data_IF_655654730247
#
_entry.id   IF_655654730247
#
_cell.length_a   1.000
_cell.length_b   1.000
_cell.length_c   1.000
_cell.angle_alpha   90.00
_cell.angle_beta   90.00
_cell.angle_gamma   90.00
#
_symmetry.space_group_name_H-M   'P 1'
#
loop_
_entity.id
_entity.type
_entity.pdbx_description
1 polymer ?
#
# COMPACT_ATOMS: atom_id res chain seq x y z
N UNK A 1 35.36 11.95 -40.12
CA UNK A 1 34.59 11.80 -41.35
C UNK A 1 32.84 12.24 -40.69
N UNK A 2 32.28 13.13 -41.45
CA UNK A 2 30.83 13.52 -40.97
C UNK A 2 30.29 12.25 -42.03
N UNK A 3 29.17 11.34 -41.35
CA UNK A 3 28.39 10.30 -42.25
C UNK A 3 27.33 11.66 -42.47
N UNK A 4 26.63 11.86 -43.78
CA UNK A 4 25.47 12.65 -44.13
C UNK A 4 24.66 11.32 -44.13
N UNK A 5 23.41 11.91 -43.31
CA UNK A 5 22.20 11.17 -43.58
C UNK A 5 21.30 11.05 -44.88
N UNK A 6 21.98 9.99 -45.69
CA UNK A 6 21.04 10.25 -47.14
C UNK A 6 19.89 10.06 -46.86
N UNK A 7 18.91 10.84 -47.75
CA UNK A 7 17.77 11.26 -48.01
C UNK A 7 16.71 9.72 -47.39
N UNK A 8 17.16 8.58 -48.40
CA UNK A 8 16.41 7.59 -48.00
C UNK A 8 16.34 6.45 -46.54
N UNK A 9 17.67 7.04 -45.76
CA UNK A 9 17.84 6.80 -44.12
C UNK A 9 16.51 7.83 -43.36
N UNK A 10 16.33 9.14 -43.81
CA UNK A 10 15.81 9.74 -43.12
C UNK A 10 14.22 9.50 -43.39
N UNK A 11 13.69 8.66 -44.46
CA UNK A 11 12.19 8.08 -44.43
C UNK A 11 12.20 7.57 -43.86
N UNK A 12 13.46 5.70 -43.84
CA UNK A 12 12.89 4.93 -42.69
C UNK A 12 12.92 5.32 -41.53
N UNK A 13 13.44 6.64 -40.72
CA UNK A 13 12.97 7.01 -39.54
C UNK A 13 11.96 7.86 -39.31
N UNK A 14 11.53 8.51 -40.70
CA UNK A 14 9.84 9.12 -40.43
C UNK A 14 9.07 7.73 -40.51
N UNK A 15 8.83 7.08 -41.43
CA UNK A 15 7.91 6.14 -40.94
C UNK A 15 8.00 4.83 -39.57
N UNK A 16 8.99 5.05 -39.48
CA UNK A 16 9.12 4.64 -37.83
C UNK A 16 8.84 5.46 -36.71
N UNK A 17 8.96 6.69 -36.93
CA UNK A 17 8.71 7.49 -35.75
C UNK A 17 7.14 7.64 -36.33
N UNK A 18 6.24 7.55 -37.41
CA UNK A 18 4.91 7.81 -37.61
C UNK A 18 4.11 6.40 -36.94
N UNK A 19 4.89 5.65 -37.30
CA UNK A 19 4.28 3.79 -37.24
C UNK A 19 4.65 3.76 -35.03
N UNK A 20 5.55 4.16 -34.81
CA UNK A 20 6.13 4.40 -33.13
C UNK A 20 4.42 5.15 -32.72
N UNK A 21 4.65 6.24 -33.15
CA UNK A 21 3.39 7.16 -32.69
C UNK A 21 2.06 6.76 -32.77
N UNK A 22 1.61 6.21 -33.57
CA UNK A 22 0.32 5.63 -33.73
C UNK A 22 0.13 4.25 -33.11
N UNK A 23 1.04 3.58 -32.90
CA UNK A 23 0.88 2.05 -31.99
C UNK A 23 0.77 3.01 -30.38
N UNK A 24 1.58 3.78 -29.98
CA UNK A 24 1.41 4.68 -29.04
C UNK A 24 0.05 5.29 -28.68
N UNK A 25 -0.47 6.04 -29.72
CA UNK A 25 -1.96 5.92 -29.22
C UNK A 25 -3.06 4.80 -29.24
N UNK A 26 -2.73 3.71 -30.12
CA UNK A 26 -3.80 2.68 -29.85
C UNK A 26 -3.63 2.23 -28.35
N UNK A 27 -2.75 1.71 -27.90
CA UNK A 27 -2.30 0.92 -26.36
C UNK A 27 -3.49 1.99 -25.91
N UNK A 28 -4.13 1.27 -24.70
CA UNK A 28 -5.06 1.73 -23.98
C UNK A 28 -3.83 1.98 -22.83
N UNK A 29 -4.49 3.52 -22.06
CA UNK A 29 -3.55 3.63 -20.99
C UNK A 29 -3.13 3.32 -19.59
N UNK A 30 -2.26 2.51 -19.24
CA UNK A 30 -2.66 1.57 -17.86
C UNK A 30 -2.46 2.66 -16.55
N UNK A 31 -3.40 2.75 -15.87
CA UNK A 31 -3.27 3.66 -14.87
C UNK A 31 -2.38 3.16 -13.70
N UNK A 32 -1.07 4.16 -13.39
CA UNK A 32 0.13 4.05 -12.45
C UNK A 32 -0.48 3.79 -11.25
N UNK A 33 -0.74 3.16 -10.77
CA UNK A 33 -0.97 2.85 -9.37
C UNK A 33 0.10 2.91 -8.30
N UNK A 34 0.66 4.45 -8.31
CA UNK A 34 1.80 4.16 -7.04
C UNK A 34 1.24 4.48 -6.28
N UNK A 35 1.81 3.36 -5.05
CA UNK A 35 1.86 3.39 -3.56
C UNK A 35 3.26 4.36 -2.93
N UNK A 36 3.09 5.02 -2.24
CA UNK A 36 4.44 5.24 -1.28
C UNK A 36 4.04 5.10 -0.08
N UNK A 37 5.57 5.03 0.53
CA UNK A 37 5.76 4.81 1.89
C UNK A 37 7.34 5.60 2.30
N UNK A 38 7.39 6.68 3.90
CA UNK A 38 7.76 7.09 4.12
C UNK A 38 8.20 7.06 5.35
N UNK A 39 9.10 7.24 6.32
CA UNK A 39 9.08 7.19 7.15
C UNK A 39 10.49 7.92 8.16
N UNK A 40 10.00 8.46 9.08
CA UNK A 40 10.78 8.84 10.28
C UNK A 40 11.34 8.23 11.11
N UNK A 41 12.05 8.55 12.45
CA UNK A 41 12.26 7.74 13.20
C UNK A 41 11.53 7.37 15.07
N UNK A 42 10.29 8.21 14.55
CA UNK A 42 8.88 7.82 15.30
C UNK A 42 7.83 7.40 14.27
N UNK A 43 7.92 7.72 13.18
CA UNK A 43 6.39 7.71 12.49
C UNK A 43 6.79 6.83 11.13
N UNK A 44 5.93 6.37 10.83
CA UNK A 44 6.00 5.91 9.12
C UNK A 44 4.48 6.07 8.59
N UNK A 45 4.43 6.56 7.01
CA UNK A 45 3.14 6.48 6.79
C UNK A 45 3.30 5.87 5.04
N UNK A 46 2.11 5.26 4.69
CA UNK A 46 2.06 4.32 3.92
C UNK A 46 0.63 4.91 3.00
N UNK A 47 0.40 4.76 1.71
CA UNK A 47 -0.65 4.78 0.96
C UNK A 47 -0.56 3.55 0.36
N UNK A 48 -1.76 3.28 -0.14
CA UNK A 48 -2.45 2.03 -0.35
C UNK A 48 -3.87 2.79 -1.27
N UNK A 49 -3.88 1.58 -2.35
CA UNK A 49 -5.41 1.73 -3.54
C UNK A 49 -6.60 1.20 -2.94
N UNK A 50 -7.42 1.55 -2.43
CA UNK A 50 -8.75 0.63 -1.77
C UNK A 50 -9.56 0.89 -3.21
N UNK A 51 -11.11 0.26 -3.01
CA UNK A 51 -11.99 0.08 -3.62
C UNK A 51 -12.25 1.32 -4.40
N UNK A 52 -12.47 1.14 -5.76
CA UNK A 52 -12.95 2.88 -6.68
C UNK A 52 -12.24 3.61 -6.49
N UNK A 53 -10.83 3.29 -6.75
CA UNK A 53 -9.26 4.18 -7.18
C UNK A 53 -9.36 4.82 -5.71
N UNK A 54 -9.97 4.39 -4.62
CA UNK A 54 -9.54 5.78 -3.77
C UNK A 54 -8.97 5.50 -2.66
N UNK A 55 -7.55 6.17 -2.46
CA UNK A 55 -6.36 6.05 -1.90
C UNK A 55 -6.62 5.92 0.23
N UNK A 56 -6.46 4.93 0.52
CA UNK A 56 -6.07 4.49 1.84
C UNK A 56 -4.93 5.17 2.51
N UNK A 57 -4.52 6.25 3.71
CA UNK A 57 -3.52 6.40 4.34
C UNK A 57 -3.79 5.93 5.39
N UNK A 58 -2.20 5.17 5.66
CA UNK A 58 -1.73 4.60 6.96
C UNK A 58 -0.35 5.57 7.97
N UNK A 59 -1.32 5.66 9.02
CA UNK A 59 0.14 6.00 10.09
C UNK A 59 0.69 5.50 10.94
N UNK A 60 1.67 4.99 11.21
CA UNK A 60 1.90 4.02 12.30
C UNK A 60 3.56 4.79 13.16
N UNK A 61 2.60 4.82 14.47
CA UNK A 61 3.61 5.69 15.95
C UNK A 61 4.10 4.40 16.32
N UNK A 62 5.46 4.37 16.16
CA UNK A 62 6.63 3.85 16.21
C UNK A 62 6.37 3.56 18.26
N UNK A 63 6.05 4.24 18.84
CA UNK A 63 6.17 4.56 20.98
C UNK A 63 5.85 4.25 20.89
N UNK A 64 4.03 4.15 20.43
CA UNK A 64 2.85 3.91 21.04
C UNK A 64 2.86 2.93 20.07
N UNK A 65 3.23 2.08 19.32
CA UNK A 65 2.36 0.87 18.71
C UNK A 65 0.79 1.21 17.96
N UNK A 66 0.69 2.57 18.02
CA UNK A 66 -0.82 2.55 17.85
C UNK A 66 -0.43 2.66 15.85
N UNK A 67 -1.16 2.41 15.45
CA UNK A 67 -1.45 2.09 13.85
C UNK A 67 -2.91 2.52 13.58
N UNK A 68 -2.94 3.69 12.56
CA UNK A 68 -4.24 4.54 11.99
C UNK A 68 -4.21 4.11 10.77
N UNK A 69 -5.32 4.14 10.62
CA UNK A 69 -5.73 4.07 8.89
C UNK A 69 -7.09 5.06 8.66
N UNK A 70 -7.13 5.76 7.75
CA UNK A 70 -8.29 6.76 6.93
C UNK A 70 -8.15 6.72 5.62
N UNK A 71 -9.50 7.18 5.29
CA UNK A 71 -9.41 7.34 3.41
C UNK A 71 -9.57 9.24 3.13
N UNK A 72 -9.44 9.40 1.84
CA UNK A 72 -9.46 10.88 1.68
C UNK A 72 -11.14 10.66 1.15
N UNK A 73 -11.81 11.31 1.66
CA UNK A 73 -13.21 11.76 0.71
C UNK A 73 -13.41 12.40 -0.37
N UNK A 74 -13.50 11.77 -1.48
CA UNK A 74 -13.10 12.65 -2.80
C UNK A 74 -14.50 13.47 -3.25
N UNK A 75 -15.65 13.56 -2.49
CA UNK A 75 -16.76 14.70 -2.48
C UNK A 75 -16.50 15.46 -1.54
N UNK A 76 -16.01 15.42 -0.54
CA UNK A 76 -15.57 16.60 0.29
C UNK A 76 -14.63 16.93 0.85
N UNK A 77 -13.00 15.84 0.21
CA UNK A 77 -11.97 16.98 -0.09
C UNK A 77 -11.14 16.10 1.20
N UNK A 78 -12.32 15.85 2.40
CA UNK A 78 -11.95 15.36 3.55
C UNK A 78 -11.50 13.68 4.16
N UNK A 79 -10.40 13.95 5.22
CA UNK A 79 -10.68 12.42 6.22
C UNK A 79 -11.48 12.40 6.44
N UNK A 80 -12.02 10.95 5.78
CA UNK A 80 -13.35 9.73 6.59
C UNK A 80 -12.43 8.60 7.12
N UNK A 81 -13.69 8.08 7.97
CA UNK A 81 -13.34 6.39 8.00
C UNK A 81 -11.82 6.21 8.61
N UNK A 82 -12.07 6.89 10.46
CA UNK A 82 -11.09 6.09 10.77
C UNK A 82 -10.73 4.68 11.27
N UNK A 83 -9.77 4.41 11.16
CA UNK A 83 -9.62 2.91 11.45
C UNK A 83 -8.00 2.84 12.82
N UNK A 84 -8.42 2.39 14.10
CA UNK A 84 -7.00 2.25 14.89
C UNK A 84 -7.13 0.56 15.41
N UNK A 85 -5.94 0.39 15.44
CA UNK A 85 -5.12 -1.16 15.95
C UNK A 85 -3.79 -0.40 16.92
N UNK A 86 -3.86 -1.30 18.00
CA UNK A 86 -2.50 -1.29 18.85
C UNK A 86 -1.93 -2.65 18.12
N UNK A 87 -0.55 -2.31 17.27
CA UNK A 87 -0.07 -3.41 17.57
C UNK A 87 0.83 -4.22 18.50
N UNK A 88 1.02 -3.57 19.94
CA UNK A 88 1.34 -3.84 21.08
C UNK A 88 1.10 -5.54 21.49
N UNK A 89 -0.53 -5.51 21.05
CA UNK A 89 -0.93 -6.96 21.25
C UNK A 89 -0.68 -7.94 20.65
N UNK A 90 -0.91 -7.38 18.89
CA UNK A 90 -0.44 -7.84 17.77
C UNK A 90 0.92 -8.71 17.66
N UNK A 91 2.09 -8.40 18.17
CA UNK A 91 2.89 -8.77 17.68
C UNK A 91 3.82 -9.55 19.47
N UNK A 92 2.44 -9.25 20.12
CA UNK A 92 3.09 -9.51 21.81
C UNK A 92 4.05 -8.94 22.49
N UNK A 93 4.14 -7.66 22.17
CA UNK A 93 5.53 -6.75 23.10
C UNK A 93 5.21 -6.29 24.62
N UNK A 94 6.66 -6.30 25.14
CA UNK A 94 6.32 -6.37 26.40
C UNK A 94 6.16 -4.85 26.42
N UNK A 95 5.55 -4.19 27.91
CA UNK A 95 5.10 -3.14 28.16
C UNK A 95 6.07 -2.20 28.03
N UNK A 96 7.39 -2.84 28.05
CA UNK A 96 8.00 -1.23 28.01
C UNK A 96 9.34 -1.81 26.84
N UNK A 97 8.81 -2.69 25.46
CA UNK A 97 9.54 -3.09 25.01
C UNK A 97 9.64 -1.62 23.58
N UNK A 98 10.95 -1.31 23.53
CA UNK A 98 11.17 -0.21 21.84
C UNK A 98 11.01 -1.16 20.85
N UNK A 99 10.04 -1.21 20.25
CA UNK A 99 9.87 -2.04 18.95
C UNK A 99 10.47 -0.98 17.86
N UNK A 100 10.73 -1.85 17.17
CA UNK A 100 11.73 -1.56 15.61
C UNK A 100 10.37 -1.46 14.27
N UNK A 101 9.10 -0.66 13.94
CA UNK A 101 8.36 -1.28 12.86
C UNK A 101 9.33 -0.82 11.70
N UNK A 102 8.66 -2.03 10.59
CA UNK A 102 8.78 -1.67 9.38
C UNK A 102 7.33 -1.74 8.38
N UNK A 103 6.74 -1.12 7.95
CA UNK A 103 5.67 -1.40 6.90
C UNK A 103 5.90 -0.97 5.57
N UNK A 104 4.91 -1.72 4.91
CA UNK A 104 4.48 -1.03 2.93
C UNK A 104 3.21 -1.59 2.90
N UNK A 105 2.36 -1.14 1.83
CA UNK A 105 1.60 -1.36 0.64
C UNK A 105 1.62 -1.84 -0.29
N UNK A 106 0.78 -3.12 -0.07
CA UNK A 106 1.24 -3.47 -1.39
C UNK A 106 -0.80 -4.27 -2.13
N UNK A 107 -0.60 -4.49 -3.06
CA UNK A 107 -1.73 -4.61 -3.86
C UNK A 107 -2.34 -6.33 -3.80
N UNK A 108 -3.28 -6.87 -2.89
CA UNK A 108 -3.68 -7.93 -2.95
C UNK A 108 -5.37 -7.92 -3.80
N UNK A 109 -5.60 -9.15 -4.42
CA UNK A 109 -7.22 -9.38 -4.29
C UNK A 109 -7.82 -10.97 -3.80
N UNK A 110 -8.17 -10.66 -2.73
CA UNK A 110 -8.17 -12.14 -1.80
C UNK A 110 -10.06 -11.58 -2.02
N UNK A 111 -10.60 -12.48 -3.19
CA UNK A 111 -11.79 -12.63 -3.73
C UNK A 111 -12.75 -13.78 -2.30
N UNK A 112 -12.14 -14.32 -1.48
CA UNK A 112 -12.69 -15.01 -0.22
C UNK A 112 -13.20 -14.36 1.03
N UNK A 113 -13.08 -12.93 1.09
CA UNK A 113 -13.60 -11.66 1.78
C UNK A 113 -15.29 -11.51 1.71
N UNK A 114 -15.93 -10.80 2.69
CA UNK A 114 -17.63 -10.21 2.52
C UNK A 114 -17.23 -9.18 1.74
N UNK A 115 -15.85 -8.42 1.67
CA UNK A 115 -15.64 -6.96 1.41
C UNK A 115 -14.24 -7.54 0.60
N UNK A 116 -13.97 -7.27 -0.69
CA UNK A 116 -12.93 -7.19 -1.85
C UNK A 116 -12.20 -6.80 -1.32
N UNK A 117 -11.08 -7.34 -0.86
CA UNK A 117 -9.93 -6.76 -0.60
C UNK A 117 -8.76 -6.66 -1.69
N UNK A 118 -8.72 -5.26 -1.68
CA UNK A 118 -7.92 -4.53 -3.03
C UNK A 118 -6.80 -4.26 -2.58
N UNK A 119 -5.99 -4.01 -1.35
CA UNK A 119 -4.87 -4.06 -0.74
C UNK A 119 -4.68 -4.00 0.44
N UNK A 120 -3.22 -4.78 1.16
CA UNK A 120 -2.90 -4.71 2.34
C UNK A 120 -1.87 -3.96 2.64
N UNK A 121 -1.85 -3.53 3.96
CA UNK A 121 -0.65 -2.86 4.88
C UNK A 121 0.00 -4.12 5.42
N UNK A 122 1.42 -4.46 5.02
CA UNK A 122 2.17 -5.31 5.64
C UNK A 122 2.93 -4.65 6.75
N UNK A 123 2.65 -5.15 8.09
CA UNK A 123 3.88 -4.29 9.13
C UNK A 123 4.37 -5.25 9.60
N UNK A 124 5.95 -5.63 9.51
CA UNK A 124 6.62 -6.11 10.58
C UNK A 124 7.17 -5.47 11.47
N UNK A 125 7.87 -6.16 12.78
CA UNK A 125 8.29 -5.69 13.70
C UNK A 125 9.96 -6.65 13.76
N UNK A 126 10.74 -5.74 13.63
CA UNK A 126 12.24 -6.36 13.73
C UNK A 126 12.79 -7.11 14.33
N UNK A 127 12.62 -6.68 15.56
CA UNK A 127 13.09 -6.94 16.75
C UNK A 127 12.71 -8.55 17.26
N UNK A 128 11.08 -8.73 17.76
CA UNK A 128 10.57 -9.98 17.53
C UNK A 128 10.54 -10.92 16.22
N UNK A 129 10.57 -10.38 15.08
CA UNK A 129 10.63 -11.16 13.82
C UNK A 129 9.52 -11.94 13.39
N UNK A 130 8.15 -11.20 13.76
CA UNK A 130 6.99 -11.15 13.44
C UNK A 130 6.77 -10.02 12.08
N UNK A 131 5.72 -10.57 11.23
CA UNK A 131 5.12 -9.95 10.08
C UNK A 131 3.69 -9.93 10.59
N UNK A 132 2.81 -9.27 10.25
CA UNK A 132 1.48 -8.72 10.34
C UNK A 132 0.41 -8.35 8.79
N UNK A 133 -0.11 -9.14 7.96
CA UNK A 133 -1.03 -8.27 7.24
C UNK A 133 -2.31 -8.09 7.55
N UNK A 134 -2.17 -6.65 6.93
CA UNK A 134 -3.78 -6.09 7.58
C UNK A 134 -4.61 -5.40 6.28
N UNK A 135 -5.46 -5.00 6.40
CA UNK A 135 -6.55 -4.58 5.71
C UNK A 135 -7.46 -3.41 6.39
N UNK A 136 -7.73 -2.80 5.18
CA UNK A 136 -9.07 -1.40 5.81
C UNK A 136 -10.72 -2.31 5.41
N UNK A 137 -11.53 -2.67 5.88
CA UNK A 137 -12.59 -3.26 5.53
C UNK A 137 -13.64 -2.45 5.21
N UNK A 138 -13.19 -1.48 4.40
CA UNK A 138 -14.14 -0.16 3.66
C UNK A 138 -15.42 -0.74 3.16
N UNK A 139 -16.51 -0.34 4.08
CA UNK A 139 -17.75 -0.26 2.90
C UNK A 139 -18.66 0.80 2.11
N UNK A 140 -17.74 1.76 1.98
CA UNK A 140 -18.29 2.99 1.14
C UNK A 140 -18.67 4.18 1.64
N UNK A 141 -18.80 4.97 1.12
CA UNK A 141 -19.77 6.83 1.87
C UNK A 141 -20.55 6.26 2.97
N UNK A 142 -20.81 5.31 3.37
CA UNK A 142 -22.41 5.21 3.99
C UNK A 142 -22.27 5.51 5.59
N UNK A 143 -21.10 5.88 6.20
CA UNK A 143 -20.79 6.33 7.24
C UNK A 143 -20.88 7.79 7.71
N UNK A 144 -21.96 8.74 7.75
CA UNK A 144 -22.25 9.49 8.74
C UNK A 144 -21.70 9.20 10.36
N UNK A 145 -20.32 9.48 10.71
CA UNK A 145 -19.88 9.03 12.13
C UNK A 145 -18.48 8.74 12.17
N UNK A 146 -18.20 9.73 13.42
CA UNK A 146 -16.83 8.98 13.98
C UNK A 146 -16.61 8.39 14.48
N UNK A 147 -16.69 6.93 13.85
CA UNK A 147 -16.45 5.57 14.85
C UNK A 147 -15.00 5.44 14.31
N UNK A 148 -14.22 5.32 15.42
CA UNK A 148 -13.27 4.80 15.15
C UNK A 148 -13.58 2.84 14.84
N UNK A 149 -13.23 2.81 13.70
CA UNK A 149 -13.13 0.82 13.63
C UNK A 149 -12.35 0.21 13.75
N UNK A 150 -11.50 -1.14 14.01
CA UNK A 150 -10.46 -1.40 14.02
C UNK A 150 -10.00 -1.99 12.38
N UNK A 151 -8.82 -1.73 12.60
CA UNK A 151 -8.18 -2.33 11.28
C UNK A 151 -7.61 -3.96 11.33
N UNK A 152 -8.45 -4.56 10.44
CA UNK A 152 -8.78 -6.20 10.46
C UNK A 152 -7.02 -7.10 10.28
N UNK A 153 -6.77 -8.13 10.40
CA UNK A 153 -5.98 -8.91 10.80
C UNK A 153 -6.47 -9.83 9.38
N UNK A 154 -5.40 -9.90 8.28
CA UNK A 154 -5.16 -10.70 7.27
C UNK A 154 -4.57 -12.22 7.88
N UNK A 155 -3.60 -12.34 7.51
CA UNK A 155 -2.58 -13.34 8.07
C UNK A 155 -1.03 -12.86 9.17
N UNK A 156 -0.63 -13.30 9.30
CA UNK A 156 0.65 -13.01 10.74
C UNK A 156 1.62 -14.07 10.27
N UNK A 157 2.77 -14.08 10.16
CA UNK A 157 4.22 -14.88 10.08
C UNK A 157 5.05 -14.43 10.63
N UNK A 158 5.92 -15.52 11.27
CA UNK A 158 7.21 -15.23 11.56
C UNK A 158 8.15 -15.31 10.36
N UNK A 159 9.22 -14.44 10.29
CA UNK A 159 10.13 -14.47 9.49
C UNK A 159 11.78 -14.38 10.09
N UNK A 160 11.68 -14.23 11.70
CA UNK A 160 12.85 -14.65 12.04
C UNK A 160 12.50 -16.35 13.21
N UNK A 161 13.28 -17.15 13.07
CA UNK A 161 12.74 -18.17 13.86
C UNK A 161 13.63 -18.33 15.09
N UNK A 162 13.39 -17.77 16.77
CA UNK A 162 12.88 -18.81 17.08
C UNK A 162 12.87 -20.29 16.50
N UNK A 163 13.63 -21.67 16.85
CA UNK A 163 13.25 -22.95 16.68
C UNK A 163 12.25 -23.18 16.74
N UNK A 164 10.84 -22.93 16.06
CA UNK A 164 9.57 -23.92 16.10
C UNK A 164 9.04 -24.54 15.39
N UNK A 165 8.96 -26.15 16.30
CA UNK A 165 8.73 -27.49 15.03
C UNK A 165 7.95 -27.75 14.97
N UNK A 166 7.15 -27.79 13.88
CA UNK A 166 5.54 -28.24 13.15
C UNK A 166 5.31 -29.62 14.31
N UNK A 167 4.05 -28.88 15.07
CA UNK A 167 3.14 -30.40 15.34
C UNK A 167 2.05 -31.11 14.21
#
# INVERSE_FOLDING_TARGET
MRRVLTAQNAVWVLLGLVFGLGTALFLPGQPSYATATDHSDDFAIATGILANDLESVYLLDFKSGRLMGTVLNRQSGKFSHFYERNLANDFGLAARAKPKFMMVTGLVNVATAQVPINNVLYVAEVSSGKMVAYFMPYRGETVRGTTSEELQVLDGVAFRQGLVRPQ
#
